data_IF_065282994434
#
_entry.id   IF_065282994434
#
_cell.length_a   1.000
_cell.length_b   1.000
_cell.length_c   1.000
_cell.angle_alpha   90.00
_cell.angle_beta   90.00
_cell.angle_gamma   90.00
#
_symmetry.space_group_name_H-M   'P 1'
#
loop_
_entity.id
_entity.type
_entity.pdbx_description
1 polymer ?
#
# COMPACT_ATOMS: atom_id res chain seq x y z
N UNK A 1 -29.59 -1.22 -20.81
CA UNK A 1 -29.12 0.53 -21.70
C UNK A 1 -30.74 0.47 -22.38
N UNK A 2 -31.69 1.75 -21.76
CA UNK A 2 -32.69 2.18 -23.02
C UNK A 2 -32.14 2.31 -24.07
N UNK A 3 -31.94 2.02 -25.09
CA UNK A 3 -31.47 2.36 -26.43
C UNK A 3 -32.69 3.96 -26.72
N UNK A 4 -31.87 5.10 -26.76
CA UNK A 4 -32.61 6.20 -26.68
C UNK A 4 -32.54 6.64 -28.81
N UNK A 5 -34.27 5.71 -29.32
CA UNK A 5 -34.36 5.59 -30.55
C UNK A 5 -33.85 7.27 -31.25
N UNK A 6 -32.81 7.64 -31.41
CA UNK A 6 -32.60 8.69 -32.41
C UNK A 6 -33.12 8.99 -33.04
N UNK A 7 -33.94 8.25 -33.96
CA UNK A 7 -34.77 8.79 -34.83
C UNK A 7 -36.09 8.28 -34.71
N UNK A 8 -37.13 8.46 -33.83
CA UNK A 8 -38.61 8.33 -34.29
C UNK A 8 -39.19 8.63 -35.57
N UNK A 9 -38.80 7.66 -36.95
CA UNK A 9 -39.83 8.09 -37.88
C UNK A 9 -41.02 8.46 -38.09
N UNK A 10 -41.82 8.08 -37.23
CA UNK A 10 -43.13 8.95 -36.97
C UNK A 10 -42.89 10.38 -37.01
N UNK A 11 -41.87 10.82 -35.58
CA UNK A 11 -41.83 12.06 -35.48
C UNK A 11 -41.51 12.88 -36.09
N UNK A 12 -40.01 12.07 -37.37
CA UNK A 12 -39.37 12.91 -38.63
C UNK A 12 -41.05 13.07 -39.41
N UNK A 13 -41.72 11.89 -39.99
CA UNK A 13 -43.33 12.34 -40.70
C UNK A 13 -43.83 13.25 -40.53
N UNK A 14 -44.19 13.97 -39.17
CA UNK A 14 -44.89 14.57 -38.37
C UNK A 14 -44.10 16.10 -39.14
N UNK A 15 -43.01 16.09 -38.89
CA UNK A 15 -41.94 17.44 -38.70
C UNK A 15 -42.29 17.76 -40.51
N UNK A 16 -41.72 16.63 -40.75
CA UNK A 16 -41.97 17.07 -42.68
C UNK A 16 -43.63 17.35 -43.19
N UNK A 17 -44.56 17.05 -42.61
CA UNK A 17 -45.62 17.21 -43.17
C UNK A 17 -46.19 18.34 -42.43
N UNK A 18 -45.69 19.21 -41.30
CA UNK A 18 -45.93 20.08 -40.62
C UNK A 18 -45.31 21.09 -41.53
N UNK A 19 -44.02 21.01 -41.69
CA UNK A 19 -43.08 22.10 -42.31
C UNK A 19 -44.26 22.33 -43.72
N UNK A 20 -44.16 21.10 -44.61
CA UNK A 20 -45.40 21.57 -45.87
C UNK A 20 -46.04 22.50 -45.84
N UNK A 21 -47.04 22.16 -44.55
CA UNK A 21 -48.47 23.03 -44.07
C UNK A 21 -47.81 24.52 -43.64
N UNK A 22 -47.03 24.89 -42.99
CA UNK A 22 -46.32 25.96 -43.00
C UNK A 22 -45.88 26.71 -44.40
N UNK A 23 -45.35 25.80 -45.56
CA UNK A 23 -45.04 26.16 -46.32
C UNK A 23 -45.93 26.95 -47.34
N UNK A 24 -47.32 26.01 -47.47
CA UNK A 24 -48.46 26.01 -48.48
C UNK A 24 -49.33 27.37 -48.01
N UNK A 25 -49.17 27.55 -46.55
CA UNK A 25 -49.47 28.68 -45.59
C UNK A 25 -48.85 29.87 -46.54
N UNK A 26 -47.67 29.85 -46.25
CA UNK A 26 -46.85 31.02 -46.71
C UNK A 26 -47.07 31.27 -47.72
N UNK A 27 -47.04 30.68 -48.84
CA UNK A 27 -47.10 30.58 -50.24
C UNK A 27 -48.11 31.25 -51.22
N UNK A 28 -49.29 30.25 -50.36
CA UNK A 28 -50.86 30.24 -50.57
C UNK A 28 -51.50 31.19 -50.16
N UNK A 29 -51.36 31.58 -48.58
CA UNK A 29 -52.26 32.08 -48.02
C UNK A 29 -53.62 31.60 -47.55
N UNK A 30 -54.30 31.58 -47.14
CA UNK A 30 -56.01 31.14 -47.09
C UNK A 30 -56.55 30.22 -47.78
N UNK A 31 -55.74 30.29 -49.35
CA UNK A 31 -56.16 29.11 -49.67
C UNK A 31 -55.36 27.87 -49.59
N UNK A 32 -54.53 27.79 -49.56
CA UNK A 32 -53.73 26.86 -49.02
C UNK A 32 -54.25 26.11 -47.60
N UNK A 33 -55.17 27.00 -46.99
CA UNK A 33 -56.29 26.03 -45.96
C UNK A 33 -57.08 25.37 -46.43
N UNK A 34 -57.73 25.17 -47.17
CA UNK A 34 -58.95 24.53 -48.04
C UNK A 34 -58.44 23.38 -47.90
N UNK A 35 -57.04 22.88 -48.19
CA UNK A 35 -57.00 21.19 -48.56
C UNK A 35 -56.65 20.97 -47.50
N UNK A 36 -56.56 21.60 -46.21
CA UNK A 36 -55.45 20.64 -45.13
C UNK A 36 -57.07 20.52 -43.28
N UNK A 37 -56.74 19.33 -42.95
CA UNK A 37 -57.88 18.83 -42.23
C UNK A 37 -57.33 19.73 -40.98
N UNK A 38 -58.36 20.42 -40.70
CA UNK A 38 -57.74 21.69 -39.63
C UNK A 38 -58.02 20.46 -38.05
N UNK A 39 -58.83 19.47 -37.86
CA UNK A 39 -58.50 18.91 -36.61
C UNK A 39 -56.90 17.97 -36.83
N UNK A 40 -56.67 17.39 -37.71
CA UNK A 40 -55.43 16.78 -37.82
C UNK A 40 -54.34 17.50 -37.09
N UNK A 41 -54.20 19.17 -37.55
CA UNK A 41 -53.10 19.79 -37.32
C UNK A 41 -53.28 20.20 -35.80
N UNK A 42 -55.04 20.14 -35.28
CA UNK A 42 -54.99 20.17 -33.68
C UNK A 42 -54.34 19.05 -33.19
N UNK A 43 -54.69 18.02 -33.54
CA UNK A 43 -54.59 16.70 -33.21
C UNK A 43 -52.79 16.71 -32.89
N UNK A 44 -52.06 16.98 -34.09
CA UNK A 44 -50.84 17.55 -34.40
C UNK A 44 -50.03 18.21 -33.37
N UNK A 45 -50.54 19.63 -32.88
CA UNK A 45 -50.51 20.42 -32.25
C UNK A 45 -50.31 19.98 -30.69
N UNK A 46 -51.21 19.16 -30.30
CA UNK A 46 -51.75 18.71 -29.05
C UNK A 46 -50.21 17.79 -28.76
N UNK A 47 -50.57 16.58 -29.72
CA UNK A 47 -49.18 15.35 -29.54
C UNK A 47 -47.44 16.42 -29.39
N UNK A 48 -47.75 17.61 -30.04
CA UNK A 48 -46.02 18.05 -29.96
C UNK A 48 -46.44 18.43 -28.40
N UNK A 49 -47.51 19.35 -28.29
CA UNK A 49 -47.10 19.85 -26.52
C UNK A 49 -47.01 18.53 -25.94
N UNK A 50 -47.46 17.60 -25.54
CA UNK A 50 -47.38 16.29 -24.86
C UNK A 50 -45.59 16.12 -25.15
N UNK A 51 -45.18 15.88 -26.48
CA UNK A 51 -43.82 15.47 -26.25
C UNK A 51 -42.68 16.19 -25.62
N UNK A 52 -43.31 17.86 -26.11
CA UNK A 52 -42.67 18.59 -25.22
C UNK A 52 -42.72 18.71 -23.68
N UNK A 53 -43.46 18.23 -23.23
CA UNK A 53 -43.45 18.26 -22.04
C UNK A 53 -42.97 17.41 -21.54
N UNK A 54 -43.21 15.80 -21.64
CA UNK A 54 -41.73 14.44 -21.86
C UNK A 54 -40.38 14.76 -21.75
N UNK A 55 -40.09 15.88 -22.96
CA UNK A 55 -38.85 15.93 -23.16
C UNK A 55 -37.94 16.98 -21.99
N UNK A 56 -39.19 17.98 -21.71
CA UNK A 56 -38.51 18.96 -20.18
C UNK A 56 -38.66 18.39 -19.41
N UNK A 57 -39.54 17.27 -18.53
CA UNK A 57 -39.23 16.69 -17.59
C UNK A 57 -38.10 15.63 -18.10
N UNK A 58 -37.39 14.94 -19.12
CA UNK A 58 -36.44 14.06 -19.16
C UNK A 58 -35.02 14.78 -19.25
N UNK A 59 -35.22 16.11 -19.72
CA UNK A 59 -33.94 16.99 -19.32
C UNK A 59 -33.69 17.51 -18.49
N UNK A 60 -34.55 17.85 -17.29
CA UNK A 60 -34.57 18.19 -16.21
C UNK A 60 -34.16 17.07 -15.02
N UNK A 61 -34.43 15.88 -15.13
CA UNK A 61 -34.14 14.65 -14.78
C UNK A 61 -32.28 14.69 -15.28
N UNK A 62 -32.19 14.72 -16.36
CA UNK A 62 -30.37 14.39 -16.71
C UNK A 62 -29.69 15.57 -15.88
N UNK A 63 -30.12 16.97 -15.83
CA UNK A 63 -29.60 18.11 -15.68
C UNK A 63 -29.24 17.74 -13.82
N UNK A 64 -30.60 17.02 -13.22
CA UNK A 64 -29.86 16.73 -11.68
C UNK A 64 -29.35 15.19 -11.70
N UNK A 65 -28.87 14.50 -12.87
CA UNK A 65 -27.90 13.60 -12.76
C UNK A 65 -26.98 13.79 -12.61
N UNK A 66 -26.57 14.98 -14.37
CA UNK A 66 -25.51 15.36 -14.25
C UNK A 66 -25.00 16.42 -12.81
N UNK A 67 -25.18 16.88 -12.34
CA UNK A 67 -24.58 17.44 -10.77
C UNK A 67 -24.45 16.78 -10.04
N UNK A 68 -25.18 15.26 -9.53
CA UNK A 68 -24.98 14.79 -8.89
C UNK A 68 -23.54 13.81 -8.97
N UNK A 69 -23.23 13.89 -10.44
CA UNK A 69 -22.35 12.91 -11.19
C UNK A 69 -21.04 13.64 -10.75
N UNK A 70 -21.29 15.08 -11.01
CA UNK A 70 -20.03 16.10 -10.41
C UNK A 70 -19.70 16.30 -8.90
N UNK A 71 -20.36 16.06 -8.35
CA UNK A 71 -20.35 15.94 -7.22
C UNK A 71 -19.72 14.96 -6.66
N UNK A 72 -19.85 13.53 -7.38
CA UNK A 72 -19.28 12.36 -6.91
C UNK A 72 -18.22 12.08 -7.74
N UNK A 73 -17.61 12.62 -8.68
CA UNK A 73 -16.21 12.97 -9.37
C UNK A 73 -15.61 13.95 -8.59
N UNK A 74 -16.30 14.94 -7.68
CA UNK A 74 -15.12 15.87 -6.96
C UNK A 74 -15.20 15.13 -5.52
N UNK A 75 -16.16 13.97 -4.98
CA UNK A 75 -15.62 13.56 -3.80
C UNK A 75 -14.37 12.28 -3.71
N UNK A 76 -14.81 11.68 -5.10
CA UNK A 76 -13.78 10.77 -5.42
C UNK A 76 -12.50 11.16 -5.62
N UNK A 77 -12.35 12.28 -6.44
CA UNK A 77 -10.89 12.94 -6.32
C UNK A 77 -10.76 13.36 -5.38
N UNK A 78 -11.17 14.03 -4.30
CA UNK A 78 -10.41 13.92 -2.53
C UNK A 78 -10.16 13.10 -2.17
N UNK A 79 -10.91 11.95 -2.57
CA UNK A 79 -10.48 10.62 -1.08
C UNK A 79 -9.42 9.49 -2.20
N UNK A 80 -9.02 10.02 -3.56
CA UNK A 80 -8.09 9.78 -3.87
C UNK A 80 -6.71 10.20 -3.66
N UNK A 81 -7.00 11.73 -3.40
CA UNK A 81 -5.86 12.53 -3.15
C UNK A 81 -5.63 11.83 -1.33
N UNK A 82 -6.52 11.87 -0.41
CA UNK A 82 -6.50 11.54 0.51
C UNK A 82 -5.42 10.16 0.78
N UNK A 83 -5.89 9.28 0.05
CA UNK A 83 -5.85 7.73 0.23
C UNK A 83 -3.57 7.89 -0.75
N UNK A 84 -3.43 8.66 -1.48
CA UNK A 84 -2.47 9.06 -2.18
C UNK A 84 -1.26 9.92 -0.69
N UNK A 85 -1.81 10.96 -0.26
CA UNK A 85 -1.09 11.10 1.11
C UNK A 85 -0.95 10.01 1.75
N UNK A 86 -1.88 9.63 2.42
CA UNK A 86 -1.45 8.46 3.58
C UNK A 86 -0.81 7.36 3.26
N UNK A 87 -0.87 7.05 1.84
CA UNK A 87 0.54 5.78 1.03
C UNK A 87 1.71 6.93 1.20
N UNK A 88 1.82 7.68 0.68
CA UNK A 88 3.19 8.70 1.03
C UNK A 88 3.81 8.87 2.57
N UNK A 89 2.83 9.27 3.60
CA UNK A 89 3.22 9.48 4.79
C UNK A 89 3.70 7.97 5.33
N UNK A 90 2.86 6.65 4.99
CA UNK A 90 3.34 5.44 5.10
C UNK A 90 5.00 4.54 4.88
N UNK A 91 5.01 5.15 3.53
CA UNK A 91 6.31 4.99 2.53
C UNK A 91 7.41 5.50 3.57
N UNK A 92 7.14 7.27 3.70
CA UNK A 92 8.13 8.05 4.65
C UNK A 92 8.44 6.96 5.89
N UNK A 93 7.08 6.67 6.87
CA UNK A 93 7.13 6.00 8.04
C UNK A 93 8.29 4.46 7.88
N UNK A 94 7.84 3.82 7.07
CA UNK A 94 8.78 2.32 6.67
C UNK A 94 9.78 2.72 6.43
N UNK A 95 10.63 3.88 5.57
CA UNK A 95 11.77 4.02 4.87
C UNK A 95 12.67 4.53 6.79
N UNK A 96 11.79 5.25 7.57
CA UNK A 96 12.88 6.22 8.84
C UNK A 96 13.01 5.16 9.75
N UNK A 97 11.42 3.73 9.57
CA UNK A 97 12.33 2.58 10.70
C UNK A 97 12.99 1.78 9.93
N UNK A 98 13.64 0.90 8.99
CA UNK A 98 14.34 0.67 8.10
C UNK A 98 15.77 1.35 8.42
N UNK A 99 15.93 2.43 8.29
CA UNK A 99 16.70 3.43 8.63
C UNK A 99 17.13 3.21 9.77
N UNK A 100 17.05 3.03 10.82
CA UNK A 100 17.08 3.15 12.24
C UNK A 100 16.92 1.63 12.83
N UNK A 101 16.08 0.86 12.19
CA UNK A 101 16.83 -0.82 12.27
C UNK A 101 17.85 -0.92 11.73
N UNK A 102 18.59 -0.67 10.68
CA UNK A 102 19.41 -0.72 10.01
C UNK A 102 21.01 -0.20 11.01
N UNK A 103 20.80 0.67 11.80
CA UNK A 103 21.72 1.59 12.42
C UNK A 103 21.63 0.50 13.51
N UNK A 104 20.84 0.25 14.39
CA UNK A 104 21.02 -0.56 15.65
C UNK A 104 21.56 -2.18 15.09
N UNK A 105 21.48 -2.24 13.72
CA UNK A 105 22.01 -3.80 13.62
C UNK A 105 23.32 -3.32 13.83
N UNK A 106 23.65 -2.78 12.83
CA UNK A 106 24.92 -1.69 12.44
C UNK A 106 25.87 -1.74 14.04
N UNK A 107 25.92 -0.73 14.70
CA UNK A 107 26.09 -0.77 15.87
C UNK A 107 26.28 -2.14 16.79
N UNK A 108 25.07 -2.90 16.77
CA UNK A 108 25.12 -4.15 17.32
C UNK A 108 26.48 -5.25 17.02
N UNK A 109 26.18 -5.09 15.16
CA UNK A 109 27.89 -5.63 14.90
C UNK A 109 29.14 -5.15 15.21
N UNK A 110 29.04 -4.25 15.14
CA UNK A 110 30.16 -3.04 15.90
C UNK A 110 30.69 -3.52 17.02
N UNK A 111 29.38 -3.52 18.20
CA UNK A 111 29.79 -4.28 19.37
C UNK A 111 30.22 -5.70 19.43
N UNK A 112 29.36 -6.25 18.43
CA UNK A 112 29.84 -8.15 18.45
C UNK A 112 31.25 -8.15 17.89
N UNK A 113 31.97 -7.33 16.84
CA UNK A 113 33.26 -7.29 16.30
C UNK A 113 34.03 -7.29 17.80
N UNK A 114 33.96 -5.82 18.16
CA UNK A 114 34.78 -5.66 19.66
C UNK A 114 34.23 -6.27 20.41
N UNK A 115 34.11 -7.09 20.81
CA UNK A 115 33.34 -8.55 21.53
C UNK A 115 34.45 -9.47 21.56
N UNK A 116 34.13 -9.81 20.30
CA UNK A 116 35.03 -10.71 19.53
C UNK A 116 36.39 -10.99 19.76
N UNK A 117 36.99 -9.46 19.72
CA UNK A 117 38.40 -9.34 19.56
C UNK A 117 38.91 -9.65 20.91
N UNK A 118 38.07 -8.51 22.34
CA UNK A 118 38.90 -8.94 23.47
C UNK A 118 38.27 -10.26 24.27
N UNK A 119 37.61 -10.78 23.51
CA UNK A 119 37.59 -12.39 23.94
C UNK A 119 38.59 -13.28 23.21
N UNK A 120 39.10 -13.09 22.31
CA UNK A 120 40.30 -13.62 21.20
C UNK A 120 41.55 -13.20 22.30
N UNK A 121 41.66 -12.13 22.94
CA UNK A 121 42.37 -11.54 23.51
C UNK A 121 42.59 -12.45 25.17
N UNK A 122 41.61 -12.69 25.52
CA UNK A 122 40.97 -13.26 27.18
C UNK A 122 41.82 -14.68 26.76
N UNK A 123 40.97 -15.44 26.03
CA UNK A 123 41.64 -16.27 25.55
C UNK A 123 43.27 -16.91 24.91
N UNK A 124 43.86 -16.34 24.73
CA UNK A 124 45.17 -16.06 24.13
C UNK A 124 46.24 -16.21 25.25
N UNK A 125 45.58 -15.31 26.35
CA UNK A 125 46.26 -14.92 27.92
C UNK A 125 45.54 -16.05 28.66
N UNK A 126 44.61 -16.62 28.58
CA UNK A 126 44.74 -17.28 29.58
C UNK A 126 44.92 -18.83 28.97
N UNK A 127 45.44 -19.07 27.71
CA UNK A 127 45.95 -20.48 27.46
C UNK A 127 47.37 -19.92 27.90
N UNK A 128 48.11 -18.86 27.87
CA UNK A 128 49.42 -18.37 28.31
C UNK A 128 49.54 -18.99 29.73
N UNK A 129 48.83 -18.03 30.60
CA UNK A 129 48.57 -18.70 32.00
C UNK A 129 48.56 -20.04 32.39
N UNK A 130 47.52 -20.91 31.68
CA UNK A 130 47.75 -22.17 32.20
C UNK A 130 48.82 -23.13 31.45
N UNK A 131 49.39 -23.04 30.75
CA UNK A 131 50.75 -23.02 30.16
C UNK A 131 52.04 -22.57 30.93
N UNK A 132 52.24 -21.72 31.55
CA UNK A 132 52.64 -21.38 33.00
C UNK A 132 52.67 -22.02 34.11
N UNK A 133 51.49 -22.24 34.56
CA UNK A 133 50.79 -23.19 35.60
C UNK A 133 51.04 -24.49 35.41
N UNK A 134 51.26 -24.92 34.03
CA UNK A 134 51.52 -26.29 33.99
C UNK A 134 53.16 -26.56 34.37
N UNK A 135 53.70 -25.85 33.64
CA UNK A 135 55.53 -25.77 33.56
C UNK A 135 55.49 -25.51 35.18
N UNK A 136 54.94 -25.08 36.38
CA UNK A 136 55.52 -24.82 37.36
C UNK A 136 55.01 -26.18 38.24
N UNK A 137 53.50 -26.60 38.16
CA UNK A 137 52.92 -27.78 38.70
C UNK A 137 54.06 -29.04 37.97
N UNK A 138 54.65 -29.21 36.66
CA UNK A 138 55.70 -30.42 36.67
C UNK A 138 56.89 -30.25 37.52
N UNK A 139 57.44 -28.62 37.67
CA UNK A 139 58.78 -28.76 38.29
C UNK A 139 58.39 -28.77 39.95
N UNK A 140 57.26 -28.51 40.24
CA UNK A 140 56.97 -28.72 41.89
C UNK A 140 57.18 -30.68 41.90
N UNK A 141 56.51 -30.99 40.80
CA UNK A 141 56.33 -32.38 41.42
C UNK A 141 57.70 -33.33 41.12
N UNK A 142 58.69 -32.82 40.20
CA UNK A 142 59.75 -33.24 39.89
C UNK A 142 60.49 -33.16 41.60
N UNK A 143 60.18 -32.13 42.29
CA UNK A 143 60.93 -32.03 43.37
C UNK A 143 60.44 -32.27 44.62
N UNK A 144 59.37 -32.31 44.62
CA UNK A 144 58.66 -32.79 45.72
C UNK A 144 57.43 -34.32 45.14
N UNK A 145 57.77 -35.08 44.80
CA UNK A 145 57.21 -36.12 44.18
C UNK A 145 55.74 -36.74 44.74
N UNK A 146 56.25 -37.09 46.33
CA UNK A 146 55.05 -37.48 46.69
C UNK A 146 54.77 -36.83 48.22
N UNK A 147 54.50 -35.74 48.10
CA UNK A 147 54.60 -34.56 48.78
C UNK A 147 52.42 -34.10 48.83
N UNK A 148 51.85 -34.37 50.04
CA UNK A 148 50.35 -34.13 49.50
C UNK A 148 49.92 -32.57 49.18
N UNK A 149 51.04 -31.75 49.22
CA UNK A 149 50.97 -30.40 48.49
C UNK A 149 51.09 -30.09 47.17
N UNK A 150 51.88 -31.15 46.57
CA UNK A 150 52.14 -31.05 45.49
C UNK A 150 51.04 -31.79 44.55
N UNK A 151 50.34 -33.15 45.26
CA UNK A 151 48.82 -33.84 44.98
C UNK A 151 47.86 -32.76 44.80
N UNK A 152 48.19 -31.90 46.23
CA UNK A 152 46.64 -30.74 45.88
C UNK A 152 46.83 -29.92 45.06
N UNK A 153 48.11 -29.23 44.50
CA UNK A 153 48.27 -27.85 43.67
C UNK A 153 48.19 -28.95 42.56
N UNK A 154 48.59 -29.98 42.41
CA UNK A 154 47.88 -31.03 40.45
C UNK A 154 46.44 -31.06 40.44
N UNK A 155 45.84 -31.08 41.64
CA UNK A 155 44.49 -31.44 41.70
C UNK A 155 43.31 -29.76 41.16
N UNK A 156 44.24 -28.82 42.01
CA UNK A 156 43.53 -27.72 41.47
C UNK A 156 44.07 -27.25 40.21
N UNK A 157 44.95 -27.80 39.70
CA UNK A 157 45.43 -27.26 38.19
C UNK A 157 44.67 -27.67 37.41
N UNK A 158 44.24 -29.05 37.19
CA UNK A 158 43.35 -29.69 36.19
C UNK A 158 41.56 -29.76 36.65
N UNK A 159 41.44 -29.07 37.93
CA UNK A 159 39.94 -28.41 38.45
C UNK A 159 39.35 -27.13 37.67
N UNK A 160 40.44 -26.48 37.37
CA UNK A 160 40.68 -24.97 36.76
C UNK A 160 40.58 -25.43 35.22
N UNK A 161 41.38 -25.93 34.71
CA UNK A 161 41.42 -26.32 33.62
C UNK A 161 39.93 -26.91 32.89
N UNK A 162 39.34 -27.90 33.89
CA UNK A 162 38.40 -28.54 33.62
C UNK A 162 36.64 -27.07 33.34
N UNK A 163 36.90 -26.73 34.71
CA UNK A 163 35.72 -25.70 35.10
C UNK A 163 36.29 -24.34 33.91
N UNK A 164 37.66 -24.27 33.20
CA UNK A 164 37.52 -23.17 32.26
C UNK A 164 37.26 -23.72 30.99
N UNK A 165 36.65 -24.97 30.60
CA UNK A 165 36.83 -25.84 29.54
C UNK A 165 35.51 -25.97 29.44
N UNK A 166 34.48 -25.77 31.20
CA UNK A 166 33.04 -26.07 30.67
C UNK A 166 32.50 -24.84 30.51
N UNK A 167 32.98 -23.61 31.17
CA UNK A 167 32.23 -22.17 30.69
C UNK A 167 32.48 -21.95 29.33
N UNK A 168 33.64 -22.38 28.70
CA UNK A 168 34.06 -21.56 27.02
C UNK A 168 32.94 -22.42 26.35
N UNK A 169 32.88 -23.95 26.55
CA UNK A 169 31.76 -24.41 25.80
C UNK A 169 30.54 -24.27 25.86
N UNK A 170 29.88 -23.77 26.73
CA UNK A 170 28.97 -23.29 27.23
C UNK A 170 28.65 -21.98 26.43
N UNK A 171 29.80 -21.04 26.06
CA UNK A 171 29.56 -19.92 25.72
C UNK A 171 29.61 -20.31 24.08
N UNK A 172 30.52 -21.04 23.68
CA UNK A 172 30.33 -21.32 22.12
C UNK A 172 29.24 -22.19 21.73
N UNK A 173 28.08 -23.38 22.63
CA UNK A 173 27.58 -24.05 22.40
C UNK A 173 26.11 -23.55 22.47
N UNK A 174 26.27 -22.39 23.08
CA UNK A 174 24.64 -21.97 23.76
C UNK A 174 24.09 -21.20 22.07
#
# INVERSE_FOLDING_TARGET
MRTVDRFNTKQANRVYRNSKVIYQFAKYGSKGFYKINPTLIFIDAAISLGELFISYSQYKKVKEQNIQLEIQIETLKKEFNNLKKRLQIEEDKFKFELKNNSKLIENRLKANEQNKIILKVAYKTAQEYFYLMRVEVEKYKKEYPFSKETQQIERQYYEAVTAYAEISLDYIGG
#
